data_IF_452422297467
#
_entry.id   IF_452422297467
#
_cell.length_a   1.000
_cell.length_b   1.000
_cell.length_c   1.000
_cell.angle_alpha   90.00
_cell.angle_beta   90.00
_cell.angle_gamma   90.00
#
_symmetry.space_group_name_H-M   'P 1'
#
loop_
_entity.id
_entity.type
_entity.pdbx_description
1 polymer ?
#
# COMPACT_ATOMS: atom_id res chain seq x y z
N UNK A 1 -4.85 -10.24 -10.14
CA UNK A 1 -6.24 -9.62 -10.15
C UNK A 1 -7.09 -10.40 -10.86
N UNK A 2 -7.17 -10.90 -12.12
CA UNK A 2 -8.32 -12.03 -12.82
C UNK A 2 -9.09 -13.19 -11.97
N UNK A 3 -8.13 -13.57 -10.94
CA UNK A 3 -8.50 -14.28 -9.81
C UNK A 3 -9.95 -13.85 -8.98
N UNK A 4 -9.47 -12.40 -8.93
CA UNK A 4 -10.37 -11.48 -7.72
C UNK A 4 -11.42 -10.80 -8.42
N UNK A 5 -11.40 -10.30 -9.70
CA UNK A 5 -12.42 -9.37 -10.09
C UNK A 5 -13.04 -10.81 -10.67
N UNK A 6 -12.89 -11.71 -11.34
CA UNK A 6 -13.98 -12.42 -11.64
C UNK A 6 -13.54 -12.36 -13.34
N UNK A 7 -13.16 -11.46 -13.84
CA UNK A 7 -12.00 -11.34 -15.67
C UNK A 7 -11.15 -11.73 -15.86
N UNK A 8 -9.99 -11.98 -16.57
CA UNK A 8 -9.44 -11.87 -17.27
C UNK A 8 -9.21 -11.19 -18.39
N UNK A 9 -10.02 -10.17 -18.55
CA UNK A 9 -10.41 -9.15 -19.67
C UNK A 9 -9.21 -7.85 -18.85
N UNK A 10 -8.32 -7.41 -19.74
CA UNK A 10 -7.13 -6.63 -19.70
C UNK A 10 -7.62 -5.69 -19.23
N UNK A 11 -8.62 -4.30 -19.79
CA UNK A 11 -8.58 -3.56 -19.81
C UNK A 11 -9.59 -3.35 -18.86
N UNK A 12 -10.71 -3.96 -18.46
CA UNK A 12 -11.57 -3.69 -17.16
C UNK A 12 -10.31 -4.07 -16.32
N UNK A 13 -9.78 -4.99 -15.72
CA UNK A 13 -8.57 -5.11 -15.00
C UNK A 13 -7.77 -3.61 -14.78
N UNK A 14 -7.61 -2.80 -15.62
CA UNK A 14 -6.55 -1.46 -15.35
C UNK A 14 -7.16 -0.63 -15.37
N UNK A 15 -8.67 -0.53 -15.92
CA UNK A 15 -9.54 0.23 -14.84
C UNK A 15 -9.45 0.68 -13.22
N UNK A 16 -8.94 -0.69 -12.61
CA UNK A 16 -9.12 -0.01 -11.63
C UNK A 16 -7.83 -0.63 -10.81
N UNK A 17 -6.92 -0.45 -10.95
CA UNK A 17 -5.72 -0.46 -10.84
C UNK A 17 -4.35 0.98 -11.17
N UNK A 18 -4.04 1.31 -9.94
CA UNK A 18 -3.09 2.79 -9.96
C UNK A 18 -1.70 1.92 -9.57
N UNK A 19 -0.79 2.65 -9.77
CA UNK A 19 0.80 2.51 -9.60
C UNK A 19 1.17 3.71 -8.79
N UNK A 20 1.94 4.08 -7.87
CA UNK A 20 2.63 4.99 -7.39
C UNK A 20 3.91 4.59 -6.55
N UNK A 21 5.01 5.20 -7.00
CA UNK A 21 6.23 5.29 -5.74
C UNK A 21 6.06 6.18 -4.93
N UNK A 22 6.17 5.66 -3.02
CA UNK A 22 6.28 6.61 -2.57
C UNK A 22 7.37 7.77 -2.76
N UNK A 23 8.11 7.30 -3.15
CA UNK A 23 9.65 8.73 -3.17
C UNK A 23 9.54 8.67 -4.26
N UNK A 24 9.33 9.83 -4.69
CA UNK A 24 8.74 9.71 -6.32
C UNK A 24 10.04 10.57 -7.69
N UNK A 25 11.36 10.31 -6.49
CA UNK A 25 12.34 10.58 -7.41
C UNK A 25 13.35 9.73 -7.17
N UNK A 26 14.55 9.50 -8.03
CA UNK A 26 15.97 9.08 -8.06
C UNK A 26 16.98 9.19 -7.40
N UNK A 27 16.86 8.07 -6.15
CA UNK A 27 17.64 8.26 -4.89
C UNK A 27 19.32 8.74 -6.13
N UNK A 28 19.92 9.60 -5.49
CA UNK A 28 21.61 9.61 -6.22
C UNK A 28 22.25 7.74 -5.55
N UNK A 29 23.09 7.20 -6.28
CA UNK A 29 23.45 6.39 -6.01
C UNK A 29 24.95 6.78 -6.91
N UNK A 30 25.70 5.75 -5.90
CA UNK A 30 27.46 5.90 -6.47
C UNK A 30 27.43 4.76 -7.12
N UNK A 31 28.46 5.67 -8.54
CA UNK A 31 29.10 4.46 -9.92
C UNK A 31 27.79 3.82 -10.48
N UNK A 32 26.93 4.88 -10.85
CA UNK A 32 25.71 4.56 -11.43
C UNK A 32 24.95 3.08 -11.09
N UNK A 33 25.28 3.01 -9.79
CA UNK A 33 24.44 1.55 -9.56
C UNK A 33 22.94 1.59 -9.23
N UNK A 34 22.07 0.84 -8.81
CA UNK A 34 20.82 0.77 -7.74
C UNK A 34 21.28 1.50 -6.42
N UNK A 35 20.37 2.10 -5.95
CA UNK A 35 19.92 1.94 -4.41
C UNK A 35 19.06 2.15 -3.65
N UNK A 36 19.05 0.96 -3.11
CA UNK A 36 17.73 1.16 -2.08
C UNK A 36 17.49 2.22 -1.44
N UNK A 37 15.86 2.48 -1.02
CA UNK A 37 15.37 3.00 -0.42
C UNK A 37 15.57 3.00 0.99
N UNK A 38 16.01 3.72 2.06
CA UNK A 38 15.58 3.40 3.27
C UNK A 38 15.31 4.31 3.87
N UNK A 39 15.08 4.12 5.19
CA UNK A 39 13.69 5.22 6.66
C UNK A 39 14.55 6.51 6.45
N UNK A 40 16.02 7.22 5.90
CA UNK A 40 16.55 8.18 6.40
C UNK A 40 16.01 8.98 5.42
N UNK A 41 15.72 8.22 4.16
CA UNK A 41 15.86 9.05 2.75
C UNK A 41 13.74 9.33 2.53
N UNK A 42 13.53 9.25 3.91
CA UNK A 42 11.91 9.35 3.48
C UNK A 42 11.89 10.84 4.33
N UNK A 43 10.67 11.37 3.50
CA UNK A 43 10.61 13.10 4.44
C UNK A 43 9.11 13.06 4.49
N UNK A 44 9.12 13.94 5.20
CA UNK A 44 6.80 14.74 5.30
C UNK A 44 6.68 15.32 3.67
N UNK A 45 7.66 15.46 2.56
CA UNK A 45 7.21 15.54 1.50
C UNK A 45 6.41 14.26 0.91
N UNK A 46 7.71 13.80 0.98
CA UNK A 46 6.63 12.69 0.52
C UNK A 46 5.65 11.84 1.08
N UNK A 47 4.92 11.65 2.31
CA UNK A 47 3.80 11.61 2.56
C UNK A 47 2.70 12.69 2.75
N UNK A 48 3.32 13.85 2.37
CA UNK A 48 2.17 15.26 1.19
C UNK A 48 1.90 14.15 0.01
N UNK A 49 2.49 14.14 -0.81
CA UNK A 49 2.60 13.47 -2.14
C UNK A 49 1.94 12.09 -1.88
N UNK A 50 1.76 11.07 -1.06
CA UNK A 50 1.02 10.18 -1.16
C UNK A 50 -0.34 10.63 -0.62
N UNK A 51 -0.29 11.72 0.28
CA UNK A 51 -1.74 11.97 0.60
C UNK A 51 -2.80 12.78 -0.37
N UNK A 52 -2.16 13.58 -1.44
CA UNK A 52 -2.40 13.92 -2.55
C UNK A 52 -3.39 12.81 -3.43
N UNK A 53 -2.27 11.74 -3.47
CA UNK A 53 -2.89 10.87 -4.29
C UNK A 53 -3.93 10.25 -3.91
N UNK A 54 -3.68 10.00 -2.74
CA UNK A 54 -4.79 9.37 -2.03
C UNK A 54 -6.22 9.84 -1.98
N UNK A 55 -6.39 11.11 -2.02
CA UNK A 55 -7.52 12.28 -2.32
C UNK A 55 -7.55 12.43 -3.48
N UNK A 56 -6.72 12.15 -4.51
CA UNK A 56 -7.09 12.03 -6.08
C UNK A 56 -7.92 10.95 -6.43
N UNK A 57 -7.16 9.94 -6.57
CA UNK A 57 -7.66 8.82 -6.67
C UNK A 57 -8.69 8.16 -5.77
N UNK A 58 -9.28 8.50 -4.82
CA UNK A 58 -10.29 7.92 -3.76
C UNK A 58 -10.42 6.38 -3.65
N UNK A 59 -9.01 5.69 -3.35
CA UNK A 59 -9.05 4.21 -3.65
C UNK A 59 -9.46 3.46 -2.53
N UNK A 60 -10.13 2.64 -2.24
CA UNK A 60 -10.48 1.74 -1.39
C UNK A 60 -9.69 0.74 -0.59
N UNK A 61 -8.54 0.47 -1.32
CA UNK A 61 -7.41 -0.21 -1.17
C UNK A 61 -6.12 0.11 -1.62
N UNK A 62 -4.68 0.09 -1.01
CA UNK A 62 -3.70 0.80 -1.09
C UNK A 62 -2.98 -0.91 -1.05
N UNK A 63 -2.05 -1.43 -1.38
CA UNK A 63 -1.49 -2.46 -1.71
C UNK A 63 -0.07 -1.62 -1.40
N UNK A 64 0.96 -1.51 -0.02
CA UNK A 64 2.19 -1.29 0.32
C UNK A 64 3.41 -2.42 -0.39
N UNK A 65 3.96 -2.17 -1.00
CA UNK A 65 5.30 -3.60 -1.34
C UNK A 65 6.37 -3.04 -0.50
N UNK A 66 6.60 -4.02 0.47
CA UNK A 66 7.71 -3.68 1.60
C UNK A 66 8.01 -3.21 2.56
N UNK A 67 8.36 -2.97 3.71
CA UNK A 67 8.29 -2.45 4.82
C UNK A 67 8.92 -0.77 5.03
N UNK A 68 9.72 -0.09 3.90
CA UNK A 68 10.59 1.09 4.44
C UNK A 68 9.53 2.01 4.88
N UNK A 69 8.53 2.20 4.36
CA UNK A 69 7.33 3.34 4.87
C UNK A 69 6.41 2.57 6.05
N UNK A 70 6.75 1.89 6.59
CA UNK A 70 5.82 1.50 7.29
C UNK A 70 5.36 2.31 8.85
N UNK A 71 7.06 2.86 8.97
CA UNK A 71 6.59 3.96 10.43
C UNK A 71 5.49 5.10 10.07
N UNK A 72 6.03 5.66 8.57
CA UNK A 72 5.07 6.65 8.30
C UNK A 72 3.35 6.38 7.61
N UNK A 73 3.70 5.21 7.59
CA UNK A 73 1.88 4.87 7.33
C UNK A 73 1.21 4.14 8.35
N UNK A 74 1.70 3.78 9.18
CA UNK A 74 1.14 3.02 10.18
C UNK A 74 1.47 3.48 11.70
N UNK A 75 2.24 4.19 12.31
CA UNK A 75 3.04 4.39 13.41
C UNK A 75 2.63 5.99 13.67
N UNK A 76 3.11 6.58 12.33
CA UNK A 76 2.84 7.99 12.82
C UNK A 76 1.74 8.67 12.08
N UNK A 77 0.96 8.15 11.12
CA UNK A 77 0.10 8.50 10.10
C UNK A 77 -0.92 9.06 11.25
N UNK A 78 -0.96 10.36 10.68
CA UNK A 78 -2.37 10.94 11.26
C UNK A 78 -3.73 10.67 11.08
N UNK A 79 -3.81 9.68 9.73
CA UNK A 79 -5.25 9.76 9.87
C UNK A 79 -5.72 8.17 9.64
N UNK A 80 -4.31 7.15 10.53
CA UNK A 80 -4.77 5.87 10.68
C UNK A 80 -6.11 5.74 11.71
N UNK A 81 -7.20 5.16 11.93
CA UNK A 81 -8.20 5.08 12.77
C UNK A 81 -8.11 3.81 13.51
N UNK A 82 -7.85 2.62 13.10
CA UNK A 82 -7.95 1.01 13.56
C UNK A 82 -6.57 0.65 13.81
N UNK A 83 -6.12 1.08 15.06
CA UNK A 83 -5.21 0.37 15.97
C UNK A 83 -5.52 -1.02 16.70
N UNK A 84 -6.74 -1.19 16.73
CA UNK A 84 -7.03 -2.40 17.11
C UNK A 84 -6.55 -3.42 16.05
N UNK A 85 -7.54 -3.57 14.95
CA UNK A 85 -6.81 -4.44 13.92
C UNK A 85 -5.50 -4.46 13.44
N UNK A 86 -5.09 -2.99 13.59
CA UNK A 86 -3.34 -3.53 13.28
C UNK A 86 -3.01 -3.96 13.97
N UNK A 87 -3.03 -4.49 15.15
CA UNK A 87 -2.55 -5.33 16.21
C UNK A 87 -2.67 -6.75 16.05
N UNK A 88 -4.10 -6.98 15.72
CA UNK A 88 -4.20 -8.24 15.30
C UNK A 88 -4.16 -8.74 14.24
N UNK A 89 -3.82 -8.32 13.35
CA UNK A 89 -3.49 -8.65 12.27
C UNK A 89 -1.67 -8.61 11.67
N UNK A 90 -1.19 -8.39 13.27
CA UNK A 90 0.40 -8.11 13.02
C UNK A 90 0.95 -7.22 11.84
N UNK A 91 0.70 -5.89 12.32
CA UNK A 91 0.50 -4.65 11.50
C UNK A 91 0.30 -4.92 9.82
N UNK A 92 -0.65 -5.83 9.63
CA UNK A 92 -0.16 -6.02 7.96
C UNK A 92 -1.67 -5.45 7.43
N UNK A 93 -2.92 -5.09 8.00
CA UNK A 93 -3.95 -4.66 7.87
C UNK A 93 -3.88 -3.32 8.88
N UNK A 94 -3.96 -1.93 8.27
CA UNK A 94 -4.75 -0.64 8.84
C UNK A 94 -5.80 -0.41 8.03
N UNK A 95 -6.87 0.66 8.57
CA UNK A 95 -7.38 1.38 8.34
C UNK A 95 -7.12 2.91 8.05
N UNK A 96 -7.63 4.00 7.08
CA UNK A 96 -7.12 5.19 6.86
C UNK A 96 -8.63 6.33 6.77
N UNK A 97 -8.66 7.17 7.34
CA UNK A 97 -9.52 8.86 7.33
C UNK A 97 -8.59 9.60 6.76
N UNK A 98 -8.58 9.56 5.37
CA UNK A 98 -7.90 10.47 4.75
C UNK A 98 -8.66 11.81 4.58
N UNK A 99 -8.13 13.37 5.04
CA UNK A 99 -9.30 14.10 4.86
C UNK A 99 -9.91 14.29 3.23
N UNK A 100 -10.68 14.68 3.19
CA UNK A 100 -11.19 14.74 1.24
C UNK A 100 -11.39 13.62 0.97
N UNK A 101 -11.07 12.13 1.73
CA UNK A 101 -11.87 10.99 1.12
C UNK A 101 -12.77 10.76 1.27
N UNK A 102 -13.61 10.27 0.99
CA UNK A 102 -14.90 9.93 1.03
C UNK A 102 -15.69 9.16 1.90
N UNK A 103 -14.33 7.68 1.83
CA UNK A 103 -14.48 6.85 2.81
C UNK A 103 -13.00 5.89 3.83
N UNK A 104 -13.22 5.04 3.83
CA UNK A 104 -11.96 4.59 4.68
C UNK A 104 -11.95 3.66 3.68
N UNK A 105 -9.93 3.66 3.99
CA UNK A 105 -9.30 3.28 2.90
C UNK A 105 -8.29 2.63 3.49
N UNK A 106 -8.74 0.71 3.13
CA UNK A 106 -8.13 0.08 3.61
C UNK A 106 -6.56 0.16 3.12
N UNK A 107 -5.66 -0.75 3.85
CA UNK A 107 -4.06 -0.52 3.48
C UNK A 107 -3.69 -2.40 4.02
N UNK A 108 -2.88 -2.73 3.18
CA UNK A 108 -2.42 -4.02 3.19
C UNK A 108 -1.11 -3.99 3.04
N UNK A 109 -0.21 -4.85 3.05
CA UNK A 109 1.10 -4.46 3.30
C UNK A 109 2.33 -6.24 3.58
N UNK A 110 1.70 -6.09 1.67
CA UNK A 110 2.66 -7.68 1.86
C UNK A 110 3.98 -7.51 1.58
N UNK A 111 4.75 -8.06 1.41
CA UNK A 111 6.59 -8.16 0.96
C UNK A 111 6.61 -7.63 -0.51
N UNK A 112 7.49 -6.79 -0.63
CA UNK A 112 8.18 -6.55 -2.03
C UNK A 112 8.54 -7.37 -2.97
N UNK A 113 7.67 -7.75 -3.67
CA UNK A 113 8.24 -8.69 -4.95
C UNK A 113 9.74 -9.57 -5.54
N UNK A 114 10.80 -8.13 -5.20
CA UNK A 114 11.65 -8.36 -5.30
C UNK A 114 12.34 -9.28 -4.13
N UNK A 115 11.62 -9.10 -3.21
CA UNK A 115 12.15 -10.08 -2.03
C UNK A 115 12.16 -11.19 -2.08
N UNK A 116 13.34 -12.36 -1.49
CA UNK A 116 12.98 -13.58 -1.37
C UNK A 116 11.66 -14.07 -0.41
N UNK A 117 11.25 -13.18 0.56
CA UNK A 117 10.32 -13.14 1.41
C UNK A 117 8.76 -12.96 0.59
N UNK A 118 9.15 -13.09 -0.26
CA UNK A 118 7.36 -12.48 -1.15
C UNK A 118 6.75 -13.37 -1.09
N UNK A 119 7.26 -14.84 -1.78
CA UNK A 119 6.83 -16.28 -1.79
C UNK A 119 6.15 -16.65 -0.42
N UNK A 120 6.82 -16.76 0.67
CA UNK A 120 6.10 -17.21 2.05
C UNK A 120 4.97 -16.36 2.62
N UNK A 121 4.94 -15.04 2.36
CA UNK A 121 3.54 -14.07 2.35
C UNK A 121 2.32 -13.88 1.54
N UNK A 122 2.80 -15.14 0.75
CA UNK A 122 1.60 -15.27 -0.67
C UNK A 122 0.42 -15.36 0.31
N UNK A 123 0.14 -16.32 0.82
CA UNK A 123 -0.52 -17.21 1.38
C UNK A 123 -1.94 -15.78 2.63
N UNK A 124 -0.75 -15.14 3.48
CA UNK A 124 -1.49 -14.20 4.15
C UNK A 124 -1.65 -12.81 3.43
N UNK A 125 -1.18 -12.81 2.23
CA UNK A 125 -1.79 -11.35 1.25
C UNK A 125 -2.77 -12.00 0.53
N UNK A 126 -3.31 -13.07 -0.11
CA UNK A 126 -4.19 -13.96 -0.67
C UNK A 126 -5.36 -13.70 0.78
N UNK A 127 -5.38 -14.07 2.07
CA UNK A 127 -6.07 -14.56 2.84
C UNK A 127 -6.81 -12.79 3.24
N UNK A 128 -5.71 -12.10 3.49
CA UNK A 128 -6.28 -10.60 3.65
C UNK A 128 -7.06 -9.72 2.68
N UNK A 129 -6.04 -10.10 1.35
CA UNK A 129 -6.81 -9.24 0.33
C UNK A 129 -8.06 -9.40 -0.09
N UNK A 130 -8.69 -10.98 -0.35
CA UNK A 130 -9.87 -11.66 -0.03
C UNK A 130 -10.77 -11.45 0.87
N UNK A 131 -10.45 -11.24 1.63
CA UNK A 131 -11.36 -10.67 3.15
C UNK A 131 -11.82 -8.95 2.91
N UNK A 132 -10.76 -8.26 2.44
CA UNK A 132 -11.02 -6.93 2.26
C UNK A 132 -12.15 -6.92 0.77
N UNK A 133 -11.51 -7.60 0.11
CA UNK A 133 -12.67 -7.25 -1.16
C UNK A 133 -14.21 -7.91 -0.84
N UNK A 134 -14.62 -9.05 -0.48
CA UNK A 134 -15.46 -9.25 0.53
C UNK A 134 -16.29 -8.27 1.33
N UNK A 135 -15.36 -7.88 1.94
CA UNK A 135 -15.90 -6.96 3.40
C UNK A 135 -16.57 -5.10 2.54
N UNK A 136 -15.72 -4.96 1.66
CA UNK A 136 -15.84 -3.64 0.41
C UNK A 136 -16.74 -4.14 -0.64
N UNK A 137 -17.22 -5.25 -0.63
CA UNK A 137 -18.43 -5.57 -1.92
C UNK A 137 -17.69 -5.20 -3.21
N UNK A 138 -16.19 -5.48 -3.24
CA UNK A 138 -15.71 -4.85 -4.86
C UNK A 138 -15.40 -6.73 -5.08
#
# INVERSE_FOLDING_TARGET
MGKYLGTDDYDTIWEHMAFTNYVQFFLPATNGSFRETSWSDLSERDFAAFTEVVQQLQPDIIIVWGSVINSALKERNPYLVDLKELQETEYYVCHLNVLGVSHPVAVINPYHPSSSAWYSGQAKFDQYFSNLLKLLKL
#
